data_IF_707014693548
#
_entry.id   IF_707014693548
#
_cell.length_a   1.000
_cell.length_b   1.000
_cell.length_c   1.000
_cell.angle_alpha   90.00
_cell.angle_beta   90.00
_cell.angle_gamma   90.00
#
_symmetry.space_group_name_H-M   'P 1'
#
loop_
_entity.id
_entity.type
_entity.pdbx_description
1 polymer ?
#
# COMPACT_ATOMS: atom_id res chain seq x y z
N UNK A 1 2.21 5.33 -9.32
CA UNK A 1 1.25 4.60 -9.49
C UNK A 1 1.28 3.85 -10.85
N UNK A 2 0.31 2.44 -10.02
CA UNK A 2 0.85 1.26 -11.12
C UNK A 2 -0.17 1.49 -12.52
N UNK A 3 -1.20 1.66 -12.52
CA UNK A 3 -2.01 2.34 -13.89
C UNK A 3 -0.94 3.26 -14.46
N UNK A 4 -0.13 4.43 -14.46
CA UNK A 4 0.96 4.97 -15.05
C UNK A 4 1.90 4.04 -16.26
N UNK A 5 2.10 3.06 -15.13
CA UNK A 5 3.04 2.14 -15.85
C UNK A 5 2.46 1.43 -16.73
N UNK A 6 1.46 0.62 -16.63
CA UNK A 6 0.55 0.09 -17.42
C UNK A 6 0.47 0.30 -18.55
N UNK A 7 0.16 1.91 -18.61
CA UNK A 7 -0.68 2.42 -19.72
C UNK A 7 0.57 3.49 -20.79
N UNK A 8 1.70 3.19 -20.39
CA UNK A 8 2.83 3.90 -20.79
C UNK A 8 2.94 4.17 -22.43
N UNK A 9 3.14 2.95 -22.50
CA UNK A 9 2.69 2.98 -24.30
C UNK A 9 1.52 4.08 -24.91
N UNK A 10 0.88 4.01 -24.26
CA UNK A 10 -0.64 4.96 -24.56
C UNK A 10 -1.71 4.28 -25.47
N UNK A 11 -1.10 2.57 -26.13
CA UNK A 11 -2.04 1.77 -26.40
C UNK A 11 -2.13 0.76 -25.75
N UNK A 12 -3.39 -0.01 -25.44
CA UNK A 12 -3.51 -1.36 -25.10
C UNK A 12 -4.52 -2.15 -26.21
N UNK A 13 -3.13 -3.17 -26.88
CA UNK A 13 -3.87 -3.95 -27.97
C UNK A 13 -4.27 -5.17 -26.97
N UNK A 14 -4.87 -6.20 -27.96
CA UNK A 14 -5.36 -7.42 -27.61
C UNK A 14 -3.60 -8.36 -27.03
N UNK A 15 -2.75 -8.37 -27.63
CA UNK A 15 -1.32 -9.18 -27.37
C UNK A 15 -0.63 -8.42 -25.94
N UNK A 16 -0.90 -6.79 -26.29
CA UNK A 16 0.07 -6.31 -25.18
C UNK A 16 -0.49 -5.91 -23.56
N UNK A 17 -2.21 -6.12 -23.55
CA UNK A 17 -2.80 -6.59 -22.82
C UNK A 17 -3.06 -7.95 -22.42
N UNK A 18 -2.77 -9.14 -22.87
CA UNK A 18 -1.96 -10.53 -22.59
C UNK A 18 -0.92 -10.75 -22.16
N UNK A 19 0.08 -10.45 -22.54
CA UNK A 19 1.01 -9.96 -22.09
C UNK A 19 1.60 -9.64 -20.72
N UNK A 20 0.93 -8.14 -20.45
CA UNK A 20 0.99 -7.58 -19.33
C UNK A 20 0.30 -8.35 -18.23
N UNK A 21 -1.06 -9.22 -18.55
CA UNK A 21 -1.08 -10.37 -17.92
C UNK A 21 -0.59 -11.05 -17.18
N UNK A 22 0.25 -12.14 -18.17
CA UNK A 22 0.87 -13.14 -18.23
C UNK A 22 2.23 -12.40 -17.05
N UNK A 23 2.47 -11.69 -17.14
CA UNK A 23 3.37 -10.81 -17.04
C UNK A 23 3.41 -10.61 -15.07
N UNK A 24 2.21 -10.24 -14.88
CA UNK A 24 1.54 -9.94 -13.12
C UNK A 24 1.37 -11.26 -12.60
N UNK A 25 1.26 -12.60 -13.13
CA UNK A 25 0.94 -13.77 -12.57
C UNK A 25 2.34 -13.77 -12.13
N UNK A 26 3.04 -13.93 -12.43
CA UNK A 26 4.63 -13.46 -11.75
C UNK A 26 5.05 -12.48 -10.84
N UNK A 27 4.45 -11.04 -11.04
CA UNK A 27 5.05 -10.65 -10.24
C UNK A 27 4.03 -9.79 -9.27
N UNK A 28 3.21 -10.16 -8.88
CA UNK A 28 1.60 -9.84 -8.30
C UNK A 28 1.24 -10.98 -7.61
N UNK A 29 0.73 -11.85 -8.51
CA UNK A 29 -0.01 -13.21 -8.07
C UNK A 29 0.54 -14.40 -7.10
N UNK A 30 2.14 -14.29 -7.59
CA UNK A 30 2.80 -15.74 -6.77
C UNK A 30 3.13 -15.07 -5.95
N UNK A 31 3.53 -13.78 -5.87
CA UNK A 31 3.76 -13.11 -4.74
C UNK A 31 2.78 -13.32 -3.24
N UNK A 32 1.82 -12.73 -4.34
CA UNK A 32 0.40 -12.36 -3.28
C UNK A 32 0.16 -14.05 -2.50
N UNK A 33 -0.08 -14.81 -3.46
CA UNK A 33 -0.28 -15.84 -2.89
C UNK A 33 0.89 -16.41 -1.97
N UNK A 34 2.32 -16.41 -2.23
CA UNK A 34 3.20 -16.99 -1.37
C UNK A 34 3.07 -16.00 0.24
N UNK A 35 2.82 -14.83 0.10
CA UNK A 35 2.87 -13.86 1.27
C UNK A 35 1.77 -14.25 2.37
N UNK A 36 0.41 -14.11 1.54
CA UNK A 36 -1.10 -14.72 2.06
C UNK A 36 -0.51 -16.10 2.71
N UNK A 37 0.00 -17.41 1.73
CA UNK A 37 0.75 -18.71 2.89
C UNK A 37 0.79 -18.33 4.27
N UNK A 38 2.78 -17.64 3.57
CA UNK A 38 2.98 -17.45 4.90
C UNK A 38 2.38 -16.51 6.32
N UNK A 39 1.67 -15.53 5.77
CA UNK A 39 0.81 -14.97 6.83
C UNK A 39 0.12 -15.92 7.70
N UNK A 40 -0.72 -16.87 6.64
CA UNK A 40 -1.61 -18.43 7.33
C UNK A 40 -0.94 -18.84 8.52
N UNK A 41 0.67 -19.18 8.00
CA UNK A 41 1.41 -20.09 8.88
C UNK A 41 1.89 -19.16 10.22
N UNK A 42 1.87 -17.71 9.79
CA UNK A 42 2.26 -17.06 11.25
C UNK A 42 1.27 -17.13 11.75
N UNK A 43 0.16 -16.96 11.56
CA UNK A 43 -1.38 -17.65 12.13
C UNK A 43 -1.36 -18.26 13.15
N UNK A 44 -1.29 -19.23 12.25
CA UNK A 44 -1.37 -20.75 12.41
C UNK A 44 -0.27 -21.06 13.92
N UNK A 45 0.91 -20.46 13.78
CA UNK A 45 1.98 -20.56 14.67
C UNK A 45 1.97 -19.55 16.18
N UNK A 46 0.64 -18.61 16.09
CA UNK A 46 -0.03 -17.88 17.14
C UNK A 46 -1.30 -18.30 17.87
N UNK A 47 -1.53 -19.70 17.40
CA UNK A 47 -1.89 -20.70 18.68
C UNK A 47 -1.22 -21.75 19.16
N UNK A 48 0.17 -21.87 18.75
CA UNK A 48 0.85 -22.75 19.95
C UNK A 48 0.73 -22.35 21.35
N UNK A 49 0.44 -23.01 22.32
CA UNK A 49 0.02 -22.83 23.62
C UNK A 49 0.81 -21.60 24.49
N UNK A 50 1.84 -21.95 24.44
CA UNK A 50 2.93 -20.49 25.17
C UNK A 50 2.44 -19.32 24.23
N UNK A 51 2.68 -19.47 23.24
CA UNK A 51 2.02 -17.89 21.99
C UNK A 51 1.01 -17.21 22.66
N UNK A 52 -0.20 -18.04 23.35
CA UNK A 52 -1.13 -17.32 23.40
C UNK A 52 -1.43 -16.61 23.83
N UNK A 53 -0.83 -16.14 25.77
CA UNK A 53 -1.41 -15.03 26.08
C UNK A 53 -0.71 -13.78 25.73
N UNK A 54 0.17 -13.64 24.56
CA UNK A 54 0.48 -12.08 23.91
C UNK A 54 -0.48 -12.09 22.64
N UNK A 55 -0.99 -13.34 22.03
CA UNK A 55 -2.19 -12.97 20.83
C UNK A 55 -3.71 -13.44 21.27
N UNK A 56 -3.78 -12.86 22.25
CA UNK A 56 -5.52 -12.44 22.68
C UNK A 56 -6.26 -12.52 21.64
N UNK A 57 -7.52 -12.87 21.31
CA UNK A 57 -8.15 -12.30 20.09
C UNK A 57 -7.90 -12.87 18.67
N UNK A 58 -6.53 -13.40 18.63
CA UNK A 58 -6.43 -14.19 17.17
C UNK A 58 -6.55 -15.57 17.28
N UNK A 59 -6.67 -16.11 18.48
CA UNK A 59 -6.75 -17.45 19.03
C UNK A 59 -8.09 -18.06 18.93
N UNK A 60 -8.68 -16.75 19.18
CA UNK A 60 -10.50 -17.22 19.10
C UNK A 60 -10.25 -17.79 18.10
N UNK A 61 -9.97 -17.25 16.54
CA UNK A 61 -10.71 -17.62 15.49
C UNK A 61 -10.41 -19.11 15.28
N UNK A 62 -10.88 -20.17 14.60
CA UNK A 62 -10.71 -21.45 14.50
C UNK A 62 -9.25 -21.51 13.56
N UNK A 63 -8.99 -22.72 13.30
CA UNK A 63 -7.75 -22.86 12.09
C UNK A 63 -9.05 -24.21 11.53
N UNK A 64 -9.62 -23.19 10.42
CA UNK A 64 -10.45 -24.14 9.60
C UNK A 64 -9.88 -24.36 7.93
N UNK A 65 -10.58 -24.88 7.29
CA UNK A 65 -10.51 -24.92 5.68
C UNK A 65 -10.61 -23.12 5.44
N UNK A 66 -12.06 -22.88 5.48
CA UNK A 66 -12.93 -22.02 5.34
C UNK A 66 -12.06 -20.97 5.50
N UNK A 67 -11.29 -20.74 6.77
CA UNK A 67 -10.68 -19.38 7.35
C UNK A 67 -9.15 -19.24 6.09
N UNK A 68 -8.73 -20.69 6.27
CA UNK A 68 -7.48 -20.77 4.77
C UNK A 68 -7.89 -19.87 3.82
N UNK A 69 -9.61 -20.38 2.67
CA UNK A 69 -9.92 -19.71 1.72
C UNK A 69 -9.98 -18.17 2.20
N UNK A 70 -10.65 -18.02 3.30
CA UNK A 70 -10.56 -16.10 3.39
C UNK A 70 -9.55 -15.79 4.05
N UNK A 71 -8.38 -16.08 4.16
CA UNK A 71 -6.96 -15.75 4.02
C UNK A 71 -6.44 -15.21 2.91
N UNK A 72 -7.05 -15.55 1.54
CA UNK A 72 -6.60 -15.22 0.64
C UNK A 72 -7.63 -13.91 0.11
N UNK A 73 -8.73 -13.49 0.94
CA UNK A 73 -9.63 -12.49 -0.11
C UNK A 73 -10.02 -11.42 1.03
N UNK A 74 -10.70 -12.27 2.29
CA UNK A 74 -11.77 -11.46 3.27
C UNK A 74 -11.46 -12.31 4.41
N UNK A 75 -10.47 -11.94 5.18
CA UNK A 75 -10.18 -12.60 6.81
C UNK A 75 -10.57 -11.33 7.58
N UNK A 76 -11.81 -11.92 8.46
CA UNK A 76 -11.91 -10.76 9.40
C UNK A 76 -11.55 -11.02 10.58
N UNK A 77 -10.77 -9.97 11.49
CA UNK A 77 -10.19 -10.29 12.76
C UNK A 77 -11.20 -9.25 13.30
N UNK A 78 -12.34 -10.70 14.15
CA UNK A 78 -12.85 -9.80 15.29
C UNK A 78 -12.27 -9.04 15.97
N UNK A 79 -13.14 -7.88 16.59
CA UNK A 79 -12.46 -7.43 17.26
C UNK A 79 -11.80 -6.23 17.15
N UNK A 80 -10.55 -5.78 15.69
CA UNK A 80 -10.27 -4.53 15.49
C UNK A 80 -10.36 -3.43 14.67
N UNK A 81 -12.46 -3.40 14.93
CA UNK A 81 -13.12 -2.30 14.35
C UNK A 81 -12.83 -1.58 12.83
N UNK A 82 -12.15 -3.03 11.97
CA UNK A 82 -12.00 -2.59 10.79
C UNK A 82 -13.11 -3.15 10.00
N UNK A 83 -13.79 -2.36 9.17
CA UNK A 83 -14.97 -2.74 8.60
C UNK A 83 -14.56 -2.93 7.22
N UNK A 84 -13.19 -2.69 6.87
CA UNK A 84 -12.91 -3.21 5.40
C UNK A 84 -12.09 -4.28 5.17
N UNK A 85 -12.92 -4.91 4.22
CA UNK A 85 -11.90 -6.68 3.38
C UNK A 85 -10.80 -6.46 2.90
N UNK A 86 -9.88 -7.38 3.96
CA UNK A 86 -8.79 -7.63 3.86
C UNK A 86 -8.07 -8.84 3.57
N UNK A 87 -7.04 -9.38 3.10
CA UNK A 87 -6.46 -10.38 3.33
C UNK A 87 -5.74 -10.69 4.49
N UNK A 88 -5.10 -11.83 4.85
CA UNK A 88 -4.68 -12.37 6.30
C UNK A 88 -3.65 -11.13 6.35
N UNK A 89 -2.90 -11.05 5.44
CA UNK A 89 -1.66 -10.05 5.34
C UNK A 89 -2.55 -8.63 4.77
N UNK A 90 -2.90 -7.83 5.58
CA UNK A 90 -3.45 -6.44 5.96
C UNK A 90 -2.83 -5.89 4.79
N UNK A 91 -1.47 -5.38 4.23
CA UNK A 91 -1.02 -4.47 3.37
C UNK A 91 -1.46 -5.27 2.01
N UNK A 92 -1.82 -6.03 1.52
CA UNK A 92 -1.73 -6.74 0.35
C UNK A 92 -2.94 -6.55 -0.08
N UNK A 93 -4.15 -6.08 0.53
CA UNK A 93 -5.82 -5.57 0.00
C UNK A 93 -5.15 -4.86 -1.13
N UNK A 94 -4.31 -3.89 -1.25
CA UNK A 94 -4.28 -3.18 -2.61
C UNK A 94 -3.57 -3.93 -3.70
N UNK A 95 -2.91 -4.93 -3.58
CA UNK A 95 -2.39 -5.86 -4.81
C UNK A 95 -3.46 -6.87 -5.12
N UNK A 96 -4.38 -7.10 -4.09
CA UNK A 96 -5.38 -8.35 -4.36
C UNK A 96 -6.35 -7.42 -5.19
N UNK A 97 -6.60 -6.29 -4.83
CA UNK A 97 -7.66 -5.23 -5.84
C UNK A 97 -7.32 -4.77 -7.06
N UNK A 98 -5.35 -4.41 -7.30
CA UNK A 98 -4.66 -4.08 -8.34
C UNK A 98 -5.09 -5.34 -9.47
N UNK A 99 -5.24 -6.69 -8.74
CA UNK A 99 -5.36 -7.58 -10.11
C UNK A 99 -6.57 -7.74 -10.53
N UNK A 100 -7.44 -7.45 -9.97
CA UNK A 100 -8.92 -6.82 -10.29
C UNK A 100 -8.86 -5.97 -11.24
N UNK A 101 -8.31 -4.94 -10.86
CA UNK A 101 -7.93 -3.32 -11.69
C UNK A 101 -7.65 -3.83 -13.06
N UNK A 102 -6.16 -4.63 -13.34
CA UNK A 102 -6.23 -4.83 -13.96
C UNK A 102 -6.63 -5.82 -15.02
N UNK A 103 -7.08 -6.59 -14.73
CA UNK A 103 -8.42 -7.39 -15.36
C UNK A 103 -9.50 -5.90 -15.88
N UNK A 104 -9.75 -5.42 -15.03
CA UNK A 104 -10.97 -4.64 -16.03
C UNK A 104 -10.19 -3.42 -16.83
N UNK A 105 -9.02 -3.04 -16.86
CA UNK A 105 -8.05 -2.66 -17.97
C UNK A 105 -8.95 -2.45 -19.07
N UNK A 106 -9.18 -3.27 -20.06
CA UNK A 106 -9.48 -2.75 -20.75
C UNK A 106 -10.94 -2.25 -21.06
N UNK A 107 -11.59 -1.93 -20.14
CA UNK A 107 -12.99 -1.39 -19.97
C UNK A 107 -12.41 0.06 -20.03
N UNK A 108 -11.25 -0.10 -18.39
CA UNK A 108 -10.59 1.65 -17.98
C UNK A 108 -9.92 1.90 -18.71
N UNK A 109 -9.13 1.49 -20.25
CA UNK A 109 -8.83 2.44 -21.22
C UNK A 109 -9.78 3.15 -21.77
N UNK A 110 -10.80 2.41 -22.17
CA UNK A 110 -12.19 2.87 -23.44
C UNK A 110 -12.61 4.54 -22.44
N UNK A 111 -12.82 3.91 -21.31
CA UNK A 111 -13.16 5.51 -20.08
C UNK A 111 -12.07 5.86 -19.89
N UNK A 112 -10.79 6.08 -19.95
CA UNK A 112 -9.56 6.87 -19.67
C UNK A 112 -10.02 7.86 -21.39
N UNK A 113 -10.01 7.34 -22.41
CA UNK A 113 -10.65 7.86 -24.05
C UNK A 113 -11.23 8.58 -23.69
N UNK A 114 -12.48 8.13 -23.35
CA UNK A 114 -13.70 8.93 -23.10
C UNK A 114 -13.81 10.99 -22.67
N UNK A 115 -12.04 10.86 -21.61
CA UNK A 115 -11.69 12.05 -21.57
C UNK A 115 -11.92 12.34 -19.83
N UNK A 116 -11.68 13.37 -19.48
CA UNK A 116 -10.93 13.51 -17.99
C UNK A 116 -12.69 14.21 -17.19
N UNK A 117 -13.39 14.20 -17.86
CA UNK A 117 -14.57 14.13 -16.99
C UNK A 117 -15.04 12.56 -16.13
N UNK A 118 -15.39 11.33 -17.17
CA UNK A 118 -15.12 10.43 -16.17
C UNK A 118 -14.35 10.39 -15.51
N UNK A 119 -13.02 10.43 -15.67
CA UNK A 119 -11.90 9.99 -14.49
C UNK A 119 -12.10 10.95 -13.57
N UNK A 120 -12.88 12.30 -13.57
CA UNK A 120 -13.21 13.02 -12.45
C UNK A 120 -14.80 12.60 -11.87
N UNK A 121 -15.21 11.65 -12.24
CA UNK A 121 -16.64 11.01 -12.03
C UNK A 121 -16.07 9.64 -10.98
N UNK A 122 -15.13 9.58 -11.40
CA UNK A 122 -14.46 8.26 -10.48
C UNK A 122 -13.91 8.90 -9.57
N UNK A 123 -13.02 9.75 -9.74
CA UNK A 123 -12.46 10.49 -8.35
C UNK A 123 -13.39 11.36 -7.58
N UNK A 124 -14.61 11.33 -7.98
CA UNK A 124 -15.94 12.16 -6.81
C UNK A 124 -16.38 10.82 -6.31
N UNK A 125 -16.89 10.30 -6.85
CA UNK A 125 -17.47 8.72 -6.30
C UNK A 125 -16.30 8.69 -4.90
N UNK A 126 -15.31 8.41 -5.83
CA UNK A 126 -13.96 7.87 -4.03
C UNK A 126 -14.02 8.75 -3.17
N UNK A 127 -14.14 10.19 -3.56
CA UNK A 127 -13.74 11.15 -3.04
C UNK A 127 -14.84 10.95 -1.87
N UNK A 128 -16.01 11.17 -2.04
CA UNK A 128 -17.31 11.23 -1.46
C UNK A 128 -18.05 10.39 -0.50
N UNK A 129 -17.68 8.63 -1.44
CA UNK A 129 -18.60 7.73 -1.15
C UNK A 129 -17.20 6.41 -0.62
N UNK A 130 -16.47 6.15 -1.30
CA UNK A 130 -15.42 5.59 -1.36
C UNK A 130 -16.05 4.09 -1.44
N UNK A 131 -17.03 3.90 -2.08
CA UNK A 131 -17.61 1.87 -1.70
C UNK A 131 -16.51 1.04 -2.20
N UNK A 132 -17.07 -0.17 -1.62
CA UNK A 132 -16.45 -1.52 -1.29
C UNK A 132 -17.52 -2.33 -2.07
N UNK A 133 -16.98 -3.02 -3.35
CA UNK A 133 -17.87 -4.18 -3.87
C UNK A 133 -17.35 -5.23 -4.11
N UNK A 134 -17.65 -6.63 -3.52
CA UNK A 134 -17.19 -8.01 -3.12
C UNK A 134 -16.12 -7.91 -2.67
N UNK A 135 -15.87 -7.01 -1.40
CA UNK A 135 -14.68 -6.74 -0.62
C UNK A 135 -13.23 -6.17 -1.47
N UNK A 136 -13.72 -5.53 -2.68
CA UNK A 136 -12.66 -4.72 -3.50
C UNK A 136 -12.90 -3.39 -3.09
N UNK A 137 -11.93 -2.19 -2.64
CA UNK A 137 -12.07 -0.87 -2.23
C UNK A 137 -11.72 0.07 -3.65
N UNK A 138 -12.41 0.93 -3.90
CA UNK A 138 -12.79 1.99 -5.29
C UNK A 138 -11.02 2.81 -5.59
N UNK A 139 -10.28 2.78 -4.48
CA UNK A 139 -9.15 3.76 -4.21
C UNK A 139 -8.71 3.12 -5.21
N UNK A 140 -8.67 1.88 -5.35
CA UNK A 140 -7.32 1.08 -6.35
C UNK A 140 -7.63 1.43 -7.84
N UNK A 141 -9.49 1.37 -7.82
CA UNK A 141 -9.58 1.80 -9.36
C UNK A 141 -9.46 3.20 -9.54
N UNK A 142 -9.67 4.21 -8.65
CA UNK A 142 -9.45 5.39 -8.94
C UNK A 142 -7.99 5.99 -9.33
N UNK A 143 -7.18 5.33 -8.20
CA UNK A 143 -5.60 6.06 -8.71
C UNK A 143 -5.15 5.00 -9.58
N UNK A 144 -5.64 4.06 -10.00
CA UNK A 144 -4.86 3.14 -11.10
C UNK A 144 -5.97 4.27 -12.37
N UNK A 145 -7.18 4.63 -12.17
CA UNK A 145 -7.54 4.91 -14.08
C UNK A 145 -7.03 6.47 -13.78
N UNK A 146 -6.60 7.11 -12.51
CA UNK A 146 -5.68 8.54 -12.70
C UNK A 146 -4.12 8.42 -13.43
N UNK A 147 -3.79 7.54 -12.68
CA UNK A 147 -2.24 7.13 -13.35
C UNK A 147 -2.29 6.97 -14.68
N UNK A 148 -3.00 6.28 -15.20
CA UNK A 148 -3.75 5.96 -16.35
C UNK A 148 -3.71 6.91 -17.12
N UNK A 149 -4.48 7.89 -17.19
CA UNK A 149 -4.90 9.06 -17.50
C UNK A 149 -3.82 10.13 -18.05
N UNK A 150 -3.11 9.98 -16.70
CA UNK A 150 -2.03 10.86 -16.76
C UNK A 150 -0.74 10.30 -17.68
N UNK A 151 -0.81 9.21 -17.78
CA UNK A 151 0.36 8.37 -19.03
C UNK A 151 -0.41 8.68 -20.44
N UNK A 152 -1.40 8.52 -20.48
CA UNK A 152 -2.16 8.47 -21.62
C UNK A 152 -1.92 9.84 -22.20
N UNK A 153 -2.70 10.92 -21.85
CA UNK A 153 -2.56 12.21 -21.93
C UNK A 153 -1.13 12.64 -22.07
N UNK A 154 -0.16 12.35 -21.34
CA UNK A 154 1.41 12.82 -21.37
C UNK A 154 1.19 13.98 -20.20
N UNK A 155 0.78 13.96 -19.12
CA UNK A 155 0.79 14.84 -18.00
C UNK A 155 2.03 15.01 -17.37
N UNK A 156 2.50 15.29 -17.03
CA UNK A 156 3.60 15.33 -16.47
C UNK A 156 3.64 15.85 -14.94
N UNK A 157 3.51 15.54 -13.66
CA UNK A 157 3.34 16.29 -12.78
C UNK A 157 4.75 16.86 -12.10
N UNK A 158 6.13 17.07 -12.87
CA UNK A 158 6.83 17.42 -12.54
C UNK A 158 6.37 18.78 -12.95
N UNK A 159 6.04 18.95 -14.35
CA UNK A 159 5.93 20.13 -14.76
C UNK A 159 4.75 21.12 -14.29
N UNK A 160 3.62 20.54 -13.65
CA UNK A 160 2.61 20.76 -12.35
C UNK A 160 3.53 21.80 -11.46
N UNK A 161 4.06 20.78 -10.65
CA UNK A 161 4.74 21.19 -9.50
C UNK A 161 5.74 22.02 -9.90
N UNK A 162 6.35 22.60 -11.00
CA UNK A 162 7.46 23.02 -11.36
C UNK A 162 7.57 24.05 -10.33
N UNK A 163 7.06 25.06 -10.39
CA UNK A 163 7.35 26.08 -9.36
C UNK A 163 7.97 26.06 -8.10
N UNK A 164 8.55 27.10 -7.55
CA UNK A 164 9.16 27.26 -5.96
C UNK A 164 7.62 27.45 -5.31
N UNK A 165 6.84 28.52 -5.59
CA UNK A 165 5.62 28.76 -4.83
C UNK A 165 4.61 27.54 -5.22
N UNK A 166 4.41 26.95 -6.42
CA UNK A 166 3.67 25.71 -6.19
C UNK A 166 4.23 24.80 -5.21
N UNK A 167 5.59 24.40 -5.41
CA UNK A 167 5.29 23.33 -4.28
C UNK A 167 5.19 24.21 -2.85
N UNK A 168 5.59 25.06 -2.24
CA UNK A 168 5.49 25.53 -1.02
C UNK A 168 4.32 25.41 -0.48
N UNK A 169 3.37 26.20 -1.52
CA UNK A 169 1.80 26.17 -1.65
C UNK A 169 1.40 24.87 -1.54
N UNK A 170 1.51 24.09 -1.87
CA UNK A 170 0.91 22.77 -1.66
C UNK A 170 1.08 21.73 -0.39
N UNK A 171 2.55 22.08 -0.16
CA UNK A 171 3.41 21.36 1.19
C UNK A 171 2.21 22.36 2.51
N UNK A 172 1.97 23.97 2.72
CA UNK A 172 1.59 24.45 2.87
C UNK A 172 0.32 24.07 2.87
N UNK A 173 -0.60 23.48 2.18
CA UNK A 173 -2.36 23.29 1.73
C UNK A 173 -2.26 21.85 2.76
N UNK A 174 -1.28 21.05 2.35
CA UNK A 174 -1.32 19.67 3.10
C UNK A 174 -1.11 19.96 4.41
N UNK A 175 -0.48 21.04 5.24
CA UNK A 175 -0.20 20.98 6.38
C UNK A 175 -1.54 21.57 7.31
N UNK A 176 -2.22 22.33 6.59
CA UNK A 176 -3.70 23.09 6.33
C UNK A 176 -4.37 21.63 7.11
N UNK A 177 -4.48 20.60 6.06
CA UNK A 177 -5.17 19.71 5.67
C UNK A 177 -5.15 18.56 6.41
N UNK A 178 -4.02 18.34 6.69
CA UNK A 178 -3.77 17.27 7.65
C UNK A 178 -4.28 17.81 9.12
N UNK A 179 -3.93 18.97 9.53
CA UNK A 179 -4.69 19.89 10.89
C UNK A 179 -6.08 19.14 11.16
N UNK A 180 -6.71 19.74 9.82
CA UNK A 180 -8.27 19.87 9.67
C UNK A 180 -8.48 18.51 9.68
N UNK A 181 -8.34 17.44 8.78
CA UNK A 181 -8.08 15.84 9.25
C UNK A 181 -8.24 15.44 11.03
N UNK A 182 -7.41 15.54 11.05
CA UNK A 182 -6.90 15.12 12.65
C UNK A 182 -8.23 16.13 13.67
N UNK A 183 -8.57 17.19 13.56
CA UNK A 183 -9.71 17.96 14.25
C UNK A 183 -10.66 17.62 14.14
N UNK A 184 -11.36 17.15 12.67
CA UNK A 184 -12.71 16.54 12.48
C UNK A 184 -13.12 15.58 12.87
N UNK A 185 -12.13 14.42 13.15
CA UNK A 185 -12.25 13.23 13.30
C UNK A 185 -13.91 12.86 14.36
N UNK A 186 -14.75 12.23 13.79
CA UNK A 186 -15.83 11.78 13.96
C UNK A 186 -17.04 12.47 13.75
N UNK A 187 -17.16 13.45 12.69
CA UNK A 187 -17.74 14.15 11.93
C UNK A 187 -18.00 13.36 10.48
N UNK A 188 -19.13 13.92 10.60
CA UNK A 188 -19.84 13.12 8.60
C UNK A 188 -19.25 13.50 7.98
N UNK A 189 -18.56 14.82 7.59
CA UNK A 189 -17.89 15.47 6.49
C UNK A 189 -16.21 14.91 6.67
N UNK A 190 -15.99 14.33 8.04
CA UNK A 190 -14.38 13.81 8.34
C UNK A 190 -13.67 13.21 7.02
N UNK A 191 -14.80 11.91 6.35
CA UNK A 191 -14.53 11.47 5.25
C UNK A 191 -13.88 12.20 4.03
N UNK A 192 -14.79 13.10 3.74
CA UNK A 192 -14.24 13.45 2.41
C UNK A 192 -12.86 14.43 2.68
N UNK A 193 -12.72 15.28 3.52
CA UNK A 193 -11.67 15.63 4.45
C UNK A 193 -10.26 14.87 4.57
N UNK A 194 -10.69 13.53 5.22
CA UNK A 194 -9.39 12.29 5.11
C UNK A 194 -9.35 11.99 3.70
N UNK A 195 -9.70 11.49 2.60
CA UNK A 195 -9.54 11.79 1.27
C UNK A 195 -9.23 13.09 0.50
N UNK A 196 -9.43 13.96 0.33
CA UNK A 196 -8.32 15.12 0.13
C UNK A 196 -7.16 15.28 1.09
N UNK A 197 -7.11 14.73 2.40
CA UNK A 197 -5.79 14.65 3.56
C UNK A 197 -5.06 13.59 2.25
N UNK A 198 -5.35 12.22 2.03
CA UNK A 198 -4.88 11.60 1.16
C UNK A 198 -4.27 11.92 0.04
N UNK A 199 -5.09 12.83 -0.98
CA UNK A 199 -4.90 13.26 -2.37
C UNK A 199 -3.48 14.05 -2.51
N UNK A 200 -3.31 15.06 -1.33
CA UNK A 200 -2.60 16.02 -1.06
C UNK A 200 -1.47 15.15 -0.91
N UNK A 201 -1.51 14.83 0.36
CA UNK A 201 -0.41 13.84 0.72
C UNK A 201 0.55 13.50 -0.07
N UNK A 202 -0.17 12.26 -1.27
CA UNK A 202 0.47 11.41 -2.16
C UNK A 202 1.49 12.80 -2.99
N UNK A 203 0.51 13.53 -3.42
CA UNK A 203 1.44 14.90 -4.06
C UNK A 203 2.56 15.52 -3.34
N UNK A 204 2.40 15.89 -2.27
CA UNK A 204 3.98 16.25 -1.29
C UNK A 204 4.51 15.22 -1.55
N UNK A 205 4.67 14.05 -1.43
CA UNK A 205 5.20 12.57 -1.20
C UNK A 205 5.70 12.92 -2.83
N UNK A 206 5.29 13.09 -4.09
CA UNK A 206 5.91 13.19 -5.36
C UNK A 206 6.71 14.55 -5.06
N UNK A 207 6.75 15.43 -4.84
CA UNK A 207 7.31 16.62 -4.55
C UNK A 207 8.51 16.59 -3.92
N UNK A 208 8.69 15.77 -2.72
CA UNK A 208 9.44 15.29 -2.11
C UNK A 208 10.60 14.65 -2.71
N UNK A 209 10.32 13.44 -2.97
CA UNK A 209 10.87 12.30 -4.58
C UNK A 209 11.14 13.17 -5.37
N UNK A 210 11.01 13.91 -5.94
CA UNK A 210 11.55 15.10 -6.92
C UNK A 210 12.70 16.25 -6.72
N UNK A 211 12.20 16.96 -5.02
CA UNK A 211 13.17 17.43 -4.55
C UNK A 211 14.45 16.24 -4.19
N UNK A 212 14.12 15.10 -3.51
CA UNK A 212 15.63 14.56 -2.74
C UNK A 212 16.34 13.89 -3.98
N UNK A 213 15.68 14.07 -5.38
CA UNK A 213 16.09 13.09 -6.81
C UNK A 213 17.18 14.49 -7.06
N UNK A 214 16.92 15.43 -7.44
CA UNK A 214 17.18 16.76 -7.30
C UNK A 214 18.60 17.22 -6.39
N UNK A 215 18.51 17.00 -5.42
CA UNK A 215 19.71 17.11 -4.70
C UNK A 215 20.51 16.23 -4.53
N UNK A 216 20.63 14.66 -4.89
CA UNK A 216 21.12 13.51 -5.24
C UNK A 216 22.05 13.21 -6.17
N UNK A 217 21.32 14.52 -7.33
CA UNK A 217 22.26 14.43 -8.81
C UNK A 217 23.87 14.13 -8.28
N UNK A 218 24.08 12.96 -9.12
CA UNK A 218 25.80 12.72 -8.78
C UNK A 218 26.38 11.47 -7.47
N UNK A 219 25.97 11.38 -6.39
CA UNK A 219 26.37 10.56 -5.46
C UNK A 219 25.66 9.30 -5.32
N UNK A 220 24.59 8.84 -5.21
CA UNK A 220 23.42 7.78 -4.91
C UNK A 220 22.49 7.30 -5.15
N UNK A 221 22.16 7.37 -7.25
CA UNK A 221 21.51 6.61 -8.02
C UNK A 221 21.68 4.91 -7.48
N UNK A 222 22.82 4.87 -6.97
CA UNK A 222 22.75 3.19 -7.19
C UNK A 222 21.97 3.01 -5.95
N UNK A 223 22.02 3.48 -4.56
CA UNK A 223 21.46 3.32 -3.53
C UNK A 223 19.89 3.71 -3.65
N UNK A 224 19.55 4.44 -4.44
CA UNK A 224 18.04 4.70 -4.36
C UNK A 224 17.42 3.46 -5.51
N UNK A 225 18.34 2.58 -6.12
CA UNK A 225 17.84 1.75 -7.03
C UNK A 225 18.01 0.61 -6.47
N UNK A 226 18.76 0.03 -5.45
CA UNK A 226 19.02 -0.78 -4.21
C UNK A 226 17.99 -0.55 -3.50
N UNK A 227 17.94 0.00 -3.14
CA UNK A 227 16.42 0.43 -1.93
C UNK A 227 14.90 -0.03 -2.78
N UNK A 228 14.58 0.82 -3.62
CA UNK A 228 13.27 0.84 -4.62
C UNK A 228 13.11 -1.09 -4.71
N UNK A 229 14.18 -1.75 -5.17
CA UNK A 229 14.12 -3.12 -5.35
C UNK A 229 13.62 -3.82 -3.96
N UNK A 230 14.15 -3.03 -2.81
CA UNK A 230 13.34 -4.11 -1.43
C UNK A 230 12.06 -3.59 -0.73
N UNK A 231 11.33 -2.81 -1.72
CA UNK A 231 10.36 -2.00 -1.27
C UNK A 231 9.04 -2.71 -1.39
N UNK A 232 8.55 -4.11 -2.18
CA UNK A 232 7.83 -4.98 -2.43
C UNK A 232 7.92 -5.57 -0.62
N UNK A 233 9.15 -6.24 -0.84
CA UNK A 233 9.26 -7.18 0.38
C UNK A 233 8.87 -6.61 1.45
N UNK A 234 9.52 -5.67 1.88
CA UNK A 234 9.25 -4.52 3.55
C UNK A 234 7.45 -4.50 3.32
N UNK A 235 6.98 -3.77 2.47
CA UNK A 235 6.01 -3.89 2.43
C UNK A 235 4.61 -5.34 2.32
N UNK A 236 5.23 -6.05 1.83
CA UNK A 236 4.40 -7.57 2.37
C UNK A 236 4.54 -8.23 3.57
N UNK A 237 6.34 -7.82 4.26
CA UNK A 237 6.73 -8.90 5.39
C UNK A 237 6.45 -7.80 6.48
N UNK A 238 6.16 -6.50 6.47
CA UNK A 238 5.92 -5.58 7.67
C UNK A 238 4.57 -5.58 8.64
N UNK A 239 3.21 -5.98 7.90
CA UNK A 239 2.36 -6.62 8.48
C UNK A 239 2.32 -7.77 8.87
N UNK A 240 3.16 -8.59 9.53
CA UNK A 240 2.83 -9.70 9.55
C UNK A 240 3.44 -9.45 11.26
N UNK A 241 4.10 -8.71 11.40
CA UNK A 241 4.83 -8.76 12.98
C UNK A 241 5.06 -7.24 13.46
N UNK A 242 4.40 -5.80 12.56
CA UNK A 242 4.18 -4.54 13.52
C UNK A 242 3.41 -4.51 14.73
N UNK A 243 2.24 -5.17 14.82
CA UNK A 243 1.67 -5.22 15.58
C UNK A 243 1.94 -5.65 16.96
N UNK A 244 2.58 -7.49 16.54
CA UNK A 244 3.46 -7.84 18.19
C UNK A 244 4.83 -6.65 18.72
N UNK A 245 5.43 -6.24 17.57
CA UNK A 245 6.65 -5.71 17.74
C UNK A 245 6.13 -4.45 18.31
N UNK A 246 5.00 -3.47 18.02
CA UNK A 246 4.19 -2.44 19.05
C UNK A 246 4.02 -2.33 20.57
N UNK A 247 3.64 -3.89 20.55
CA UNK A 247 2.69 -4.18 21.51
C UNK A 247 4.16 -4.89 22.81
N UNK A 248 5.62 -5.32 22.23
CA UNK A 248 6.61 -5.35 22.89
C UNK A 248 7.17 -4.48 23.37
N UNK A 249 7.01 -3.00 22.50
CA UNK A 249 7.73 -2.15 22.97
C UNK A 249 6.84 -0.94 23.68
N UNK A 250 5.57 -1.47 23.67
CA UNK A 250 4.67 -0.71 25.00
C UNK A 250 5.20 -1.19 26.21
N UNK A 251 5.36 -2.39 26.43
CA UNK A 251 5.21 -3.15 27.55
C UNK A 251 7.01 -3.44 28.30
N UNK A 252 7.34 -2.69 27.13
CA UNK A 252 9.01 -2.61 27.33
C UNK A 252 9.53 -1.08 27.82
N UNK A 253 9.05 0.17 27.33
CA UNK A 253 8.95 1.14 27.74
C UNK A 253 8.05 1.88 28.40
N UNK A 254 7.13 1.29 28.48
CA UNK A 254 5.62 1.83 29.38
C UNK A 254 5.49 2.85 29.20
N UNK A 255 4.86 3.87 28.17
CA UNK A 255 4.86 4.68 27.79
C UNK A 255 3.92 5.42 28.44
N UNK A 256 4.14 6.48 29.50
CA UNK A 256 3.21 7.06 30.09
C UNK A 256 2.96 8.53 30.10
N UNK A 257 4.05 9.11 29.21
CA UNK A 257 3.84 10.74 28.68
C UNK A 257 4.07 10.60 27.14
N UNK A 258 3.42 11.86 26.72
CA UNK A 258 2.93 11.93 24.87
C UNK A 258 4.09 11.75 24.38
N UNK A 259 5.45 12.55 24.83
CA UNK A 259 6.81 12.45 24.06
C UNK A 259 7.32 10.61 24.54
N UNK A 260 6.71 10.03 25.75
CA UNK A 260 7.43 8.74 25.19
C UNK A 260 6.57 7.88 24.72
N UNK A 261 4.84 8.22 24.13
CA UNK A 261 4.38 8.17 23.20
C UNK A 261 4.68 7.87 21.58
N UNK A 262 5.17 9.35 20.93
CA UNK A 262 5.96 9.08 19.86
C UNK A 262 6.65 8.82 19.46
N UNK A 263 8.18 8.46 20.44
CA UNK A 263 9.36 8.17 20.06
C UNK A 263 9.04 6.52 20.46
N UNK A 264 8.00 6.10 20.76
CA UNK A 264 7.90 4.48 21.18
C UNK A 264 7.49 4.33 20.26
N UNK A 265 6.34 5.36 19.50
CA UNK A 265 5.72 4.86 18.30
C UNK A 265 7.08 4.64 16.87
N UNK A 266 7.67 6.13 16.90
CA UNK A 266 8.49 6.36 15.82
C UNK A 266 9.93 4.76 15.53
N UNK A 267 9.88 4.80 17.10
CA UNK A 267 11.05 3.19 17.00
C UNK A 267 10.37 1.98 16.74
N UNK A 268 9.08 2.09 16.77
CA UNK A 268 8.03 1.23 15.92
C UNK A 268 8.45 0.84 14.78
N UNK A 269 8.39 1.78 13.94
CA UNK A 269 8.27 2.16 12.70
C UNK A 269 9.95 1.88 12.53
N UNK A 270 11.16 2.44 12.95
CA UNK A 270 12.22 1.97 12.58
C UNK A 270 13.00 0.61 12.45
N UNK A 271 12.55 0.14 13.86
CA UNK A 271 12.71 -1.12 14.05
C UNK A 271 12.08 -2.25 13.09
N UNK A 272 10.82 -2.05 12.89
CA UNK A 272 10.36 -2.80 11.60
C UNK A 272 10.27 -2.65 10.34
N UNK A 273 11.50 -1.43 10.17
CA UNK A 273 11.74 -1.24 8.70
C UNK A 273 13.15 -2.03 8.27
N UNK A 274 13.64 -2.11 9.84
CA UNK A 274 15.17 -2.30 9.79
C UNK A 274 15.24 -4.02 9.91
N UNK A 275 14.33 -4.71 10.72
CA UNK A 275 14.12 -6.02 10.59
C UNK A 275 13.59 -6.32 9.19
N UNK A 276 12.74 -5.98 8.71
CA UNK A 276 12.16 -6.21 7.00
C UNK A 276 13.44 -6.19 6.22
N UNK A 277 14.24 -5.27 6.29
CA UNK A 277 15.83 -5.11 5.42
C UNK A 277 16.56 -6.39 5.87
N UNK A 278 17.01 -6.09 7.21
CA UNK A 278 17.81 -7.50 7.16
C UNK A 278 17.21 -9.12 7.03
N UNK A 279 15.37 -9.26 6.87
CA UNK A 279 15.11 -10.07 6.90
C UNK A 279 15.35 -10.85 5.33
N UNK A 280 14.90 -9.38 4.53
CA UNK A 280 15.53 -9.40 2.87
C UNK A 280 16.70 -9.83 2.87
N UNK A 281 18.35 -9.39 3.34
CA UNK A 281 19.39 -9.81 2.96
C UNK A 281 19.45 -10.98 3.11
N UNK A 282 19.07 -11.13 4.08
CA UNK A 282 19.25 -12.71 4.89
C UNK A 282 18.78 -14.03 4.11
N UNK A 283 17.64 -13.06 3.59
CA UNK A 283 16.54 -14.48 2.90
C UNK A 283 17.37 -14.27 1.27
N UNK A 284 17.86 -12.79 0.76
CA UNK A 284 18.26 -13.11 -0.57
C UNK A 284 20.01 -13.98 -0.64
N UNK A 285 20.78 -13.73 0.81
CA UNK A 285 21.85 -14.60 0.78
C UNK A 285 21.92 -16.14 0.82
N UNK A 286 20.76 -16.69 1.74
CA UNK A 286 20.47 -17.49 2.12
C UNK A 286 19.51 -19.18 0.68
N UNK A 287 18.61 -18.11 0.18
CA UNK A 287 17.47 -18.41 -0.19
C UNK A 287 17.13 -17.77 -1.72
N UNK A 288 18.12 -17.22 -2.78
CA UNK A 288 18.40 -16.38 -3.41
C UNK A 288 16.62 -16.36 -4.06
N UNK A 289 16.44 -17.71 -4.72
CA UNK A 289 15.50 -18.02 -5.51
C UNK A 289 14.09 -17.90 -5.23
N UNK A 290 13.94 -18.20 -3.91
CA UNK A 290 12.63 -18.21 -3.10
C UNK A 290 12.73 -16.46 -2.50
N UNK A 291 13.62 -15.28 -2.46
CA UNK A 291 13.72 -14.45 -2.27
C UNK A 291 13.03 -13.43 -3.76
N UNK A 292 13.67 -13.98 -4.38
CA UNK A 292 12.82 -13.44 -6.06
C UNK A 292 11.48 -13.99 -6.03
N UNK A 293 11.00 -15.08 -5.78
CA UNK A 293 9.42 -15.28 -6.05
C UNK A 293 8.91 -14.56 -4.67
N UNK A 294 9.55 -13.94 -3.47
CA UNK A 294 8.70 -13.41 -2.51
C UNK A 294 8.59 -11.78 -3.26
N UNK A 295 9.39 -11.59 -4.07
CA UNK A 295 9.80 -9.75 -4.41
C UNK A 295 9.08 -9.96 -5.70
N UNK A 296 8.64 -10.82 -6.55
CA UNK A 296 7.86 -10.60 -7.70
C UNK A 296 9.26 -10.50 -8.69
N UNK A 297 10.45 -10.89 -8.54
CA UNK A 297 11.50 -10.90 -10.24
C UNK A 297 12.07 -9.10 -9.64
N UNK A 298 11.70 -8.50 -8.53
CA UNK A 298 12.52 -7.13 -8.70
C UNK A 298 14.11 -7.39 -7.30
#
# INVERSE_FOLDING_TARGET
>A
MSGFLFYRNGTLTHNEYASKLHHRLYTLLIPYLLWNLIAFLFFIAKHYPPLCPVFQGITEIPISFENFLKSFWEFRFEGLGESKSMPIDFPLWYVRDLMIVVLCSPLLYRLIKCGRLLVGLIGGIWLSFNPEFCGIDMTGFFFFTLGGYFSMNKVDLADIFKSRKAKISTMFLFVIVIIADMITRGETYHYLLHNITILTGMIVMFICADLILRLSIGKSTILIEHFASTTFFVYALHGLFVAPLRKGLCLALQPTSNTVAVMTYMLSILTTIILSLITYYVLKKLCPQFCSLLNGGR
#
